data_IF_791125097053
#
_entry.id   IF_791125097053
#
_cell.length_a   1.000
_cell.length_b   1.000
_cell.length_c   1.000
_cell.angle_alpha   90.00
_cell.angle_beta   90.00
_cell.angle_gamma   90.00
#
_symmetry.space_group_name_H-M   'P 1'
#
loop_
_entity.id
_entity.type
_entity.pdbx_description
1 polymer ?
#
# COMPACT_ATOMS: atom_id res chain seq x y z
N UNK A 1 -5.37 -2.77 -25.39
CA UNK A 1 -6.28 -2.55 -24.45
C UNK A 1 -7.51 -2.86 -24.04
N UNK A 2 -8.38 -4.10 -23.92
CA UNK A 2 -9.24 -4.52 -23.61
C UNK A 2 -10.36 -4.31 -22.18
N UNK A 3 -9.14 -4.11 -21.28
CA UNK A 3 -9.71 -3.14 -19.97
C UNK A 3 -9.27 -2.11 -19.45
N UNK A 4 -9.81 -1.24 -18.89
CA UNK A 4 -9.11 -0.20 -18.50
C UNK A 4 -9.09 -0.72 -16.72
N UNK A 5 -7.80 -0.84 -16.18
CA UNK A 5 -7.84 -1.38 -14.68
C UNK A 5 -7.76 0.10 -13.70
N UNK A 6 -7.55 0.65 -14.31
CA UNK A 6 -7.67 2.36 -13.37
C UNK A 6 -9.46 2.22 -13.19
N UNK A 7 -10.43 2.23 -14.20
CA UNK A 7 -11.59 2.51 -14.01
C UNK A 7 -12.27 1.44 -13.30
N UNK A 8 -12.05 0.11 -13.32
CA UNK A 8 -12.25 -1.24 -12.94
C UNK A 8 -12.14 -0.85 -10.79
N UNK A 9 -10.83 -0.51 -11.02
CA UNK A 9 -10.62 -0.39 -9.74
C UNK A 9 -10.75 0.64 -8.83
N UNK A 10 -11.28 1.69 -9.29
CA UNK A 10 -11.78 2.75 -9.16
C UNK A 10 -13.57 3.01 -8.50
N UNK A 11 -14.00 1.64 -9.23
CA UNK A 11 -15.19 1.27 -8.81
C UNK A 11 -15.54 0.42 -7.67
N UNK A 12 -14.22 0.00 -7.09
CA UNK A 12 -14.40 -0.76 -6.35
C UNK A 12 -14.41 0.25 -4.97
N UNK A 13 -15.44 0.15 -3.77
CA UNK A 13 -15.85 1.02 -2.35
C UNK A 13 -14.66 1.21 -2.04
N UNK A 14 -14.07 2.09 -1.40
CA UNK A 14 -12.87 1.99 -0.17
C UNK A 14 -13.16 1.49 0.84
N UNK A 15 -14.40 1.25 1.57
CA UNK A 15 -14.54 0.78 2.90
C UNK A 15 -14.30 -0.92 2.25
N UNK A 16 -14.14 -1.83 1.13
CA UNK A 16 -14.50 -2.95 0.96
C UNK A 16 -12.82 -3.38 0.21
N UNK A 17 -12.23 -2.44 -0.17
CA UNK A 17 -11.04 -2.09 -1.10
C UNK A 17 -9.71 -2.82 0.25
N UNK A 18 -10.32 -4.39 0.63
CA UNK A 18 -9.24 -4.82 1.29
C UNK A 18 -7.58 -5.06 0.68
N UNK A 19 -7.39 -4.83 -0.15
CA UNK A 19 -6.39 -4.68 -1.17
C UNK A 19 -5.21 -3.22 -0.86
N UNK A 20 -6.02 -2.49 -0.81
CA UNK A 20 -5.76 -0.99 -0.39
C UNK A 20 -5.38 -0.30 -1.11
N UNK A 21 -5.44 -0.51 -2.75
CA UNK A 21 -4.55 0.71 -3.63
C UNK A 21 -5.86 1.20 -4.19
N UNK A 22 -7.37 1.12 -3.91
CA UNK A 22 -8.29 2.50 -3.87
C UNK A 22 -7.39 4.01 -3.63
N UNK A 23 -7.44 4.96 -4.50
CA UNK A 23 -6.79 6.16 -4.38
C UNK A 23 -7.44 6.91 -3.53
N UNK A 24 -8.01 6.50 -2.23
CA UNK A 24 -8.53 7.13 -1.34
C UNK A 24 -7.88 6.44 -0.16
N UNK A 25 -7.81 5.50 -0.16
CA UNK A 25 -6.80 4.52 0.49
C UNK A 25 -5.50 4.88 0.98
N UNK A 26 -5.08 4.83 -0.72
CA UNK A 26 -3.67 5.25 -0.95
C UNK A 26 -3.47 7.00 0.04
N UNK A 27 -4.44 7.55 -0.28
CA UNK A 27 -4.33 9.13 0.29
C UNK A 27 -4.52 9.03 2.15
N UNK A 28 -5.06 8.19 2.05
CA UNK A 28 -4.94 8.19 3.83
C UNK A 28 -4.21 8.24 4.59
N UNK A 29 -3.83 6.58 3.65
CA UNK A 29 -2.22 6.49 4.65
C UNK A 29 -1.10 7.24 4.31
N UNK A 30 -0.75 8.05 3.57
CA UNK A 30 0.36 9.08 3.03
C UNK A 30 0.03 10.20 4.19
N UNK A 31 -1.39 10.61 4.39
CA UNK A 31 -1.62 11.62 5.34
C UNK A 31 -1.70 10.76 6.61
N UNK A 32 -1.15 9.83 7.40
CA UNK A 32 -1.45 9.19 8.61
C UNK A 32 -2.98 8.78 8.99
N UNK A 33 -3.88 9.19 7.83
CA UNK A 33 -5.49 8.49 8.33
C UNK A 33 -5.58 7.06 8.06
N UNK A 34 -6.56 6.81 9.19
CA UNK A 34 -7.19 4.94 9.13
C UNK A 34 -7.87 4.59 7.92
N UNK A 35 -7.36 3.50 7.19
CA UNK A 35 -8.07 3.07 6.11
C UNK A 35 -7.44 1.53 5.76
N UNK A 36 -7.91 0.96 4.79
CA UNK A 36 -7.07 -0.27 4.23
C UNK A 36 -5.42 0.37 3.70
N UNK A 37 -5.13 -0.45 3.94
CA UNK A 37 -3.44 -0.22 3.41
C UNK A 37 -2.58 -1.32 2.00
N UNK A 38 -1.94 -0.62 1.53
CA UNK A 38 -1.60 -2.06 0.31
C UNK A 38 -1.20 -3.57 1.42
N UNK A 39 -1.61 -4.55 0.57
CA UNK A 39 -1.24 -6.19 1.47
C UNK A 39 0.11 -6.18 1.33
N UNK A 40 1.28 -6.06 0.35
CA UNK A 40 2.93 -6.42 0.02
C UNK A 40 3.35 -5.28 1.15
N UNK A 41 3.04 -4.54 0.77
CA UNK A 41 4.08 -3.45 2.12
C UNK A 41 3.95 -3.75 3.20
N UNK A 42 2.67 -3.06 3.86
CA UNK A 42 1.83 -3.87 4.82
C UNK A 42 2.46 -5.61 5.45
N UNK A 43 2.28 -6.26 4.41
CA UNK A 43 3.36 -7.91 4.98
C UNK A 43 4.55 -7.91 4.76
N UNK A 44 5.35 -7.10 4.40
CA UNK A 44 6.83 -6.61 4.50
C UNK A 44 7.36 -5.78 6.06
N UNK A 45 5.88 -5.11 6.78
CA UNK A 45 6.23 -4.49 8.15
C UNK A 45 5.67 -5.26 8.78
N UNK A 46 5.36 -6.28 9.01
CA UNK A 46 4.54 -7.16 9.71
C UNK A 46 5.79 -8.60 9.82
N UNK A 47 6.73 -8.56 8.72
CA UNK A 47 7.60 -9.91 8.46
C UNK A 47 8.80 -8.87 9.62
N UNK A 48 9.18 -7.50 9.59
CA UNK A 48 10.34 -6.54 10.28
C UNK A 48 9.71 -6.82 11.20
N UNK A 49 8.67 -6.44 11.74
CA UNK A 49 8.34 -6.53 13.31
C UNK A 49 8.11 -7.61 13.89
N UNK A 50 8.03 -8.98 13.23
CA UNK A 50 8.15 -10.14 13.89
C UNK A 50 10.00 -10.42 14.06
N UNK A 51 10.08 -10.37 13.16
CA UNK A 51 11.95 -10.44 13.32
C UNK A 51 12.33 -10.00 14.57
N UNK A 52 11.85 -8.79 14.73
CA UNK A 52 11.91 -7.71 16.01
C UNK A 52 13.43 -6.77 15.18
N UNK A 53 13.13 -5.96 14.01
CA UNK A 53 13.99 -5.07 13.17
C UNK A 53 13.49 -3.63 13.39
N UNK A 54 14.52 -2.93 14.65
CA UNK A 54 14.25 -1.47 14.78
C UNK A 54 14.63 -0.88 13.23
N UNK A 55 13.66 0.35 12.58
CA UNK A 55 13.70 0.67 11.55
C UNK A 55 14.05 2.17 11.72
N UNK A 56 14.04 2.76 12.89
CA UNK A 56 14.50 3.72 13.48
C UNK A 56 15.80 4.06 12.93
N UNK A 57 16.15 5.59 11.83
CA UNK A 57 17.26 5.79 11.63
C UNK A 57 17.98 4.91 10.55
N UNK A 58 17.80 4.13 9.88
CA UNK A 58 18.11 3.13 8.87
C UNK A 58 18.15 3.76 7.48
N UNK A 59 19.12 3.80 6.57
CA UNK A 59 18.71 3.81 5.16
C UNK A 59 18.08 3.03 4.18
N UNK A 60 16.83 2.89 4.34
CA UNK A 60 16.23 1.96 3.53
C UNK A 60 16.21 2.30 1.93
N UNK A 61 16.56 1.07 1.09
CA UNK A 61 16.35 1.41 -0.39
C UNK A 61 15.18 1.01 -1.06
N UNK A 62 14.42 1.24 -1.96
CA UNK A 62 12.97 0.49 -2.30
C UNK A 62 13.28 0.78 -3.67
N UNK A 63 13.48 -0.17 -4.42
CA UNK A 63 14.28 -0.45 -6.12
C UNK A 63 12.79 -0.92 -6.84
N UNK A 64 12.20 0.13 -7.72
CA UNK A 64 10.61 -0.12 -8.28
C UNK A 64 9.59 1.48 -7.56
N UNK A 65 9.07 1.58 -8.42
CA UNK A 65 8.02 2.62 -8.20
C UNK A 65 6.64 2.25 -8.74
N UNK A 66 6.15 0.83 -8.50
CA UNK A 66 5.04 0.53 -9.10
C UNK A 66 3.70 1.00 -7.69
N UNK A 67 2.60 1.45 -8.14
CA UNK A 67 1.47 2.05 -7.66
C UNK A 67 1.11 0.99 -6.47
N UNK A 68 1.34 -0.21 -6.96
CA UNK A 68 0.72 -1.46 -5.97
C UNK A 68 1.96 -2.31 -4.75
N UNK A 69 3.08 -1.95 -5.24
CA UNK A 69 4.16 -2.20 -4.20
C UNK A 69 5.24 -0.77 -3.74
N UNK A 70 6.07 -0.29 -4.53
CA UNK A 70 7.51 0.42 -4.43
C UNK A 70 6.56 1.96 -3.67
N UNK A 71 5.53 2.25 -4.26
CA UNK A 71 5.05 3.71 -3.27
C UNK A 71 4.32 3.75 -2.47
N UNK A 72 3.65 2.83 -1.84
CA UNK A 72 2.85 2.31 -0.62
C UNK A 72 4.22 2.22 0.19
#
# INVERSE_FOLDING_TARGET
KHIDETKVLNAINPHKDVDGFHPVNAGHLFIGQDSFIPCTPHGIMELLADEGVDLKGKQAVVVGRSNIVGKP
#
